data_IF_184086988571
#
_entry.id   IF_184086988571
#
_cell.length_a   1.000
_cell.length_b   1.000
_cell.length_c   1.000
_cell.angle_alpha   90.00
_cell.angle_beta   90.00
_cell.angle_gamma   90.00
#
_symmetry.space_group_name_H-M   'P 1'
#
loop_
_entity.id
_entity.type
_entity.pdbx_description
1 polymer ?
#
# COMPACT_ATOMS: atom_id res chain seq x y z
N UNK A 1 -56.64 6.33 -20.76
CA UNK A 1 -54.98 6.13 -21.94
C UNK A 1 -53.67 5.19 -21.30
N UNK A 2 -53.93 4.12 -21.85
CA UNK A 2 -52.94 3.38 -21.48
C UNK A 2 -51.51 3.55 -20.83
N UNK A 3 -51.06 3.05 -19.89
CA UNK A 3 -49.29 2.82 -19.41
C UNK A 3 -49.02 1.26 -20.49
N UNK A 4 -48.43 1.87 -21.52
CA UNK A 4 -47.36 0.49 -21.86
C UNK A 4 -46.28 0.32 -21.41
N UNK A 5 -45.29 -0.31 -20.59
CA UNK A 5 -44.61 -0.86 -20.26
C UNK A 5 -43.23 -1.08 -21.38
N UNK A 6 -42.20 -1.04 -20.67
CA UNK A 6 -40.65 -0.77 -21.81
C UNK A 6 -39.93 -1.97 -21.37
N UNK A 7 -39.86 -3.14 -21.62
CA UNK A 7 -38.68 -4.29 -20.81
C UNK A 7 -37.09 -3.42 -20.30
N UNK A 8 -37.03 -4.49 -20.43
CA UNK A 8 -35.34 -4.90 -19.54
C UNK A 8 -34.59 -4.76 -20.97
N UNK A 9 -33.51 -4.74 -20.75
CA UNK A 9 -32.83 -5.30 -22.24
C UNK A 9 -31.64 -4.94 -21.26
N UNK A 10 -30.66 -6.11 -21.56
CA UNK A 10 -29.63 -6.51 -20.82
C UNK A 10 -28.62 -6.12 -21.42
N UNK A 11 -27.85 -4.79 -20.46
CA UNK A 11 -26.53 -4.41 -21.25
C UNK A 11 -25.26 -5.67 -21.17
N UNK A 12 -25.10 -5.57 -22.87
CA UNK A 12 -23.77 -6.95 -23.12
C UNK A 12 -22.45 -6.35 -23.37
N UNK A 13 -21.92 -5.85 -22.30
CA UNK A 13 -20.61 -5.17 -23.02
C UNK A 13 -19.91 -6.05 -24.65
N UNK A 14 -20.21 -5.13 -25.69
CA UNK A 14 -19.22 -5.77 -26.88
C UNK A 14 -17.77 -5.51 -26.40
N UNK A 15 -16.71 -6.24 -27.53
CA UNK A 15 -15.59 -5.93 -26.91
C UNK A 15 -15.06 -4.91 -27.76
N UNK A 16 -14.29 -3.80 -26.88
CA UNK A 16 -13.26 -2.39 -27.38
C UNK A 16 -12.05 -3.37 -27.99
N UNK A 17 -12.30 -3.84 -29.44
CA UNK A 17 -10.95 -3.59 -30.17
C UNK A 17 -10.44 -2.16 -30.44
N UNK A 18 -9.05 -2.12 -30.37
CA UNK A 18 -7.97 -1.12 -31.02
C UNK A 18 -7.75 -0.32 -29.63
N UNK A 19 -6.67 -0.52 -28.60
CA UNK A 19 -5.86 0.07 -28.31
C UNK A 19 -4.17 -0.46 -29.51
N UNK A 20 -4.47 0.81 -30.17
CA UNK A 20 -2.95 0.80 -31.20
C UNK A 20 -2.14 1.21 -30.21
N UNK A 21 -0.86 0.94 -30.10
CA UNK A 21 0.26 1.16 -30.19
C UNK A 21 0.75 2.49 -30.05
N UNK A 22 1.08 2.77 -28.41
CA UNK A 22 1.83 3.24 -27.75
C UNK A 22 3.11 3.14 -27.35
N UNK A 23 4.69 3.63 -27.70
CA UNK A 23 5.24 3.15 -27.59
C UNK A 23 5.77 2.94 -25.80
N UNK A 24 7.14 1.48 -25.60
CA UNK A 24 7.74 1.77 -24.39
C UNK A 24 7.46 1.90 -23.40
N UNK A 25 7.58 1.53 -22.12
CA UNK A 25 8.51 1.84 -20.92
C UNK A 25 7.66 2.44 -19.88
N UNK A 26 5.77 2.66 -19.74
CA UNK A 26 5.84 3.31 -18.60
C UNK A 26 5.38 2.47 -17.57
N UNK A 27 6.65 3.30 -16.01
CA UNK A 27 6.22 2.35 -14.98
C UNK A 27 5.21 1.84 -14.64
N UNK A 28 4.10 2.32 -14.73
CA UNK A 28 2.88 1.49 -14.75
C UNK A 28 2.53 0.12 -15.60
N UNK A 29 3.41 -0.10 -16.70
CA UNK A 29 3.32 -1.08 -17.40
C UNK A 29 4.11 -2.29 -16.49
N UNK A 30 5.08 -1.53 -15.84
CA UNK A 30 6.49 -2.39 -15.54
C UNK A 30 5.94 -2.41 -14.20
N UNK A 31 5.38 -2.24 -13.47
CA UNK A 31 4.47 -2.60 -11.93
C UNK A 31 2.97 -3.03 -12.58
N UNK A 32 2.59 -3.44 -13.59
CA UNK A 32 1.96 -4.49 -14.21
C UNK A 32 2.13 -5.87 -14.37
N UNK A 33 3.31 -5.57 -14.80
CA UNK A 33 4.24 -6.57 -15.01
C UNK A 33 4.39 -7.36 -13.82
N UNK A 34 5.47 -6.39 -12.90
CA UNK A 34 5.47 -7.32 -11.68
C UNK A 34 4.71 -7.30 -10.82
N UNK A 35 3.76 -7.48 -10.63
CA UNK A 35 2.83 -7.62 -10.17
C UNK A 35 1.52 -8.87 -11.60
N UNK A 36 2.05 -9.43 -12.19
CA UNK A 36 1.35 -10.24 -12.91
C UNK A 36 2.20 -11.28 -12.83
N UNK A 37 3.86 -11.31 -12.80
CA UNK A 37 4.82 -12.44 -12.61
C UNK A 37 4.52 -12.62 -11.35
N UNK A 38 4.70 -11.97 -10.27
CA UNK A 38 4.18 -12.37 -8.62
C UNK A 38 2.51 -12.99 -8.68
N UNK A 39 1.57 -12.64 -9.41
CA UNK A 39 0.51 -13.27 -9.61
C UNK A 39 0.77 -14.88 -9.88
N UNK A 40 1.23 -14.77 -10.85
CA UNK A 40 1.29 -16.12 -11.22
C UNK A 40 2.10 -17.32 -10.21
N UNK A 41 2.89 -17.08 -9.07
CA UNK A 41 3.58 -17.88 -8.52
C UNK A 41 2.32 -17.77 -7.10
N UNK A 42 2.10 -16.42 -6.95
CA UNK A 42 0.99 -15.97 -5.57
C UNK A 42 -0.04 -16.69 -5.53
N UNK A 43 -0.92 -16.71 -6.62
CA UNK A 43 -2.19 -16.96 -6.85
C UNK A 43 -2.42 -18.42 -7.03
N UNK A 44 -1.55 -19.39 -7.31
CA UNK A 44 -1.92 -21.13 -7.96
C UNK A 44 -1.84 -21.56 -6.46
N UNK A 45 -1.12 -21.44 -5.55
CA UNK A 45 -0.97 -22.28 -4.16
C UNK A 45 -1.84 -21.50 -3.22
N UNK A 46 -2.14 -20.28 -3.05
CA UNK A 46 -2.74 -19.32 -2.32
C UNK A 46 -4.69 -19.67 -3.13
N UNK A 47 -4.42 -19.87 -4.04
CA UNK A 47 -6.14 -20.02 -4.75
C UNK A 47 -6.76 -21.20 -4.42
N UNK A 48 -6.24 -22.07 -3.48
CA UNK A 48 -6.68 -23.51 -3.44
C UNK A 48 -6.84 -23.59 -1.73
N UNK A 49 -6.04 -22.91 -0.79
CA UNK A 49 -6.65 -22.23 0.25
C UNK A 49 -7.88 -21.25 0.49
N UNK A 50 -7.73 -20.09 -1.04
CA UNK A 50 -8.87 -18.90 -1.05
C UNK A 50 -9.57 -19.86 -1.52
N UNK A 51 -10.14 -20.87 -1.52
CA UNK A 51 -11.76 -21.48 -2.14
C UNK A 51 -12.77 -20.99 -0.71
N UNK A 52 -12.14 -20.28 0.45
CA UNK A 52 -13.47 -19.73 0.96
C UNK A 52 -12.90 -18.39 0.92
N UNK A 53 -11.83 -17.98 0.01
CA UNK A 53 -12.39 -16.56 -0.51
C UNK A 53 -13.57 -16.09 -1.84
N UNK A 54 -14.45 -16.65 -1.19
CA UNK A 54 -15.98 -15.86 -1.72
C UNK A 54 -15.94 -14.20 -1.64
N UNK A 55 -14.56 -13.90 -1.52
CA UNK A 55 -14.30 -12.14 -0.81
C UNK A 55 -14.41 -11.31 -1.86
N UNK A 56 -14.36 -11.47 -3.04
CA UNK A 56 -14.94 -10.40 -4.33
C UNK A 56 -16.46 -10.81 -4.46
N UNK A 57 -16.85 -11.68 -4.37
CA UNK A 57 -18.50 -11.18 -4.44
C UNK A 57 -19.01 -10.79 -2.49
N UNK A 58 -18.53 -10.91 -1.54
CA UNK A 58 -18.98 -10.67 -0.26
C UNK A 58 -18.22 -9.19 -0.28
N UNK A 59 -17.27 -8.93 -0.23
CA UNK A 59 -16.96 -7.48 -0.41
C UNK A 59 -17.41 -6.09 -1.04
N UNK A 60 -18.35 -6.98 -2.40
CA UNK A 60 -19.02 -6.29 -3.21
C UNK A 60 -20.56 -6.06 -2.43
N UNK A 61 -20.88 -7.40 -2.00
CA UNK A 61 -22.12 -7.86 -0.96
C UNK A 61 -21.85 -7.33 0.33
N UNK A 62 -21.33 -6.38 0.71
CA UNK A 62 -22.07 -5.68 1.69
C UNK A 62 -23.50 -5.31 1.92
N UNK A 63 -24.40 -6.45 2.55
CA UNK A 63 -26.10 -6.47 2.72
C UNK A 63 -25.90 -4.52 3.33
N UNK A 64 -27.11 -4.31 2.39
CA UNK A 64 -27.22 -3.17 2.41
C UNK A 64 -28.18 -2.90 3.49
N UNK A 65 -27.70 -3.10 4.65
CA UNK A 65 -28.60 -2.68 6.25
C UNK A 65 -27.89 -1.08 6.66
N UNK A 66 -28.86 -0.15 6.54
CA UNK A 66 -28.98 0.84 6.84
C UNK A 66 -28.27 1.03 8.24
N UNK A 67 -26.93 1.27 8.24
CA UNK A 67 -26.03 1.68 9.34
C UNK A 67 -26.61 2.84 9.88
N UNK A 68 -26.47 2.23 11.51
CA UNK A 68 -27.19 3.53 12.80
C UNK A 68 -25.51 4.83 12.91
N UNK A 69 -25.66 5.92 12.44
CA UNK A 69 -24.36 6.49 12.56
C UNK A 69 -24.16 7.27 13.46
N UNK A 70 -25.66 7.26 14.66
CA UNK A 70 -25.35 7.35 16.00
C UNK A 70 -24.85 9.28 15.57
N UNK A 71 -24.52 9.60 14.56
CA UNK A 71 -23.88 10.94 14.36
C UNK A 71 -25.06 12.16 14.45
N UNK A 72 -24.94 13.46 15.40
CA UNK A 72 -26.00 13.84 15.82
C UNK A 72 -26.04 15.35 14.98
N UNK A 73 -25.15 15.36 14.13
CA UNK A 73 -24.43 16.27 13.08
C UNK A 73 -22.97 16.57 13.09
N UNK A 74 -23.38 17.28 11.67
CA UNK A 74 -21.81 17.29 10.48
C UNK A 74 -21.27 18.89 11.43
N UNK A 75 -19.52 18.28 11.45
CA UNK A 75 -18.91 18.87 11.95
C UNK A 75 -17.54 19.82 11.50
N UNK A 76 -17.38 20.92 11.47
CA UNK A 76 -15.91 21.73 11.02
C UNK A 76 -15.35 22.12 12.35
N UNK A 77 -13.90 21.77 12.05
CA UNK A 77 -13.05 21.54 12.54
C UNK A 77 -11.70 22.60 11.86
N UNK A 78 -10.70 23.52 12.44
CA UNK A 78 -9.81 23.23 11.31
C UNK A 78 -9.54 22.85 10.25
N UNK A 79 -8.91 21.42 10.31
CA UNK A 79 -8.52 21.01 9.34
C UNK A 79 -9.14 19.66 9.03
N UNK A 80 -10.49 19.46 9.97
CA UNK A 80 -11.31 18.33 9.20
C UNK A 80 -12.83 18.81 8.91
N UNK A 81 -13.28 18.07 8.00
CA UNK A 81 -14.81 18.19 8.04
C UNK A 81 -15.31 16.77 8.60
N UNK A 82 -16.46 16.89 8.92
CA UNK A 82 -17.27 15.65 9.44
C UNK A 82 -18.82 15.26 9.01
N UNK A 83 -18.37 14.55 7.38
CA UNK A 83 -19.99 14.67 7.73
C UNK A 83 -20.63 13.33 7.00
N UNK A 84 -22.36 12.72 7.46
CA UNK A 84 -22.66 11.45 7.34
C UNK A 84 -23.30 11.55 6.13
N UNK A 85 -23.14 9.98 5.46
CA UNK A 85 -23.65 10.17 3.92
C UNK A 85 -24.88 8.96 4.21
N UNK A 86 -25.41 8.38 3.55
CA UNK A 86 -26.90 7.66 3.41
C UNK A 86 -26.00 6.13 3.03
N UNK A 87 -26.66 5.47 4.24
CA UNK A 87 -26.18 4.02 4.15
C UNK A 87 -25.21 4.31 5.62
N UNK A 88 -25.11 4.95 6.18
CA UNK A 88 -24.43 4.13 7.85
C UNK A 88 -23.43 5.13 8.25
N UNK A 89 -22.36 6.03 7.29
CA UNK A 89 -20.78 5.81 7.51
C UNK A 89 -20.80 7.76 8.05
N UNK A 90 -20.04 7.73 8.74
CA UNK A 90 -18.78 8.79 9.19
C UNK A 90 -17.99 9.77 7.94
N UNK A 91 -18.32 10.31 7.19
CA UNK A 91 -16.72 10.64 5.87
C UNK A 91 -16.19 11.90 6.33
N UNK A 92 -14.90 11.15 6.99
CA UNK A 92 -13.98 12.34 7.54
C UNK A 92 -13.30 12.74 5.93
N UNK A 93 -13.06 14.35 6.06
CA UNK A 93 -12.20 14.83 5.09
C UNK A 93 -11.51 15.66 5.39
N UNK A 94 -9.94 15.86 5.26
CA UNK A 94 -8.73 16.33 5.35
C UNK A 94 -8.25 17.44 4.39
N UNK A 95 -8.69 18.43 5.08
CA UNK A 95 -8.15 20.00 4.22
C UNK A 95 -6.83 19.80 4.05
N UNK A 96 -5.88 19.62 4.96
CA UNK A 96 -4.45 19.36 4.22
C UNK A 96 -4.46 18.30 3.12
N UNK A 97 -5.42 17.73 2.99
CA UNK A 97 -5.22 17.00 2.01
C UNK A 97 -5.57 17.22 0.93
N UNK A 98 -6.13 18.47 0.37
CA UNK A 98 -6.38 19.19 -0.34
C UNK A 98 -8.28 18.58 -0.53
N UNK A 99 -8.56 18.66 0.93
CA UNK A 99 -9.89 18.06 0.96
C UNK A 99 -10.87 16.92 0.94
N UNK A 100 -9.76 15.93 -0.13
CA UNK A 100 -10.66 14.68 -0.31
C UNK A 100 -11.00 13.51 1.07
N UNK A 101 -12.27 13.27 0.64
CA UNK A 101 -12.10 12.06 1.79
C UNK A 101 -11.10 11.01 2.39
N UNK A 102 -10.52 11.44 3.28
CA UNK A 102 -9.62 10.91 3.73
C UNK A 102 -10.20 9.32 4.63
N UNK A 103 -11.13 9.32 5.03
CA UNK A 103 -11.58 8.35 5.82
C UNK A 103 -13.10 7.82 5.85
N UNK A 104 -13.57 7.14 5.32
CA UNK A 104 -14.89 6.33 6.07
C UNK A 104 -15.26 5.46 6.98
N UNK A 105 -15.29 6.12 7.87
CA UNK A 105 -15.84 5.16 8.77
C UNK A 105 -17.46 4.55 9.32
N UNK A 106 -17.22 3.33 9.19
CA UNK A 106 -18.71 2.28 9.51
C UNK A 106 -18.46 2.53 10.84
N UNK A 107 -19.20 3.37 11.85
CA UNK A 107 -19.65 3.03 13.61
C UNK A 107 -19.92 2.15 13.70
N UNK A 108 -18.57 1.21 14.05
CA UNK A 108 -19.14 0.28 15.42
C UNK A 108 -18.77 0.93 16.49
N UNK A 109 -19.14 0.21 17.57
CA UNK A 109 -19.11 1.09 19.43
C UNK A 109 -17.34 0.96 19.56
N UNK A 110 -16.58 0.46 19.10
CA UNK A 110 -15.18 0.41 19.82
C UNK A 110 -14.28 0.59 18.41
N UNK A 111 -14.32 1.84 17.81
CA UNK A 111 -13.20 1.62 16.71
C UNK A 111 -12.12 1.98 16.62
N UNK A 112 -11.94 2.68 17.57
CA UNK A 112 -10.56 4.17 18.01
C UNK A 112 -9.77 2.92 18.71
N UNK A 113 -8.26 2.76 17.52
CA UNK A 113 -7.50 1.68 18.38
C UNK A 113 -6.36 2.83 18.52
N UNK A 114 -5.52 2.02 19.91
CA UNK A 114 -4.45 2.64 20.44
C UNK A 114 -3.37 1.84 20.67
N UNK A 115 -2.31 2.30 19.95
CA UNK A 115 -0.75 1.84 20.09
C UNK A 115 -0.34 1.96 21.65
N UNK A 116 -0.30 1.26 22.21
CA UNK A 116 0.31 1.70 24.02
C UNK A 116 1.35 1.90 24.05
N UNK A 117 2.39 1.52 23.10
CA UNK A 117 3.47 1.39 23.14
C UNK A 117 4.14 2.91 22.50
N UNK A 118 3.46 3.82 21.78
CA UNK A 118 3.55 5.34 21.06
C UNK A 118 2.70 6.08 21.48
N UNK A 119 1.11 5.75 22.17
CA UNK A 119 0.14 6.53 22.05
C UNK A 119 -0.97 7.01 21.07
N UNK A 120 -0.35 6.43 20.19
CA UNK A 120 -1.20 7.07 18.70
C UNK A 120 -2.49 6.10 19.06
N UNK A 121 -3.35 6.99 18.27
CA UNK A 121 -4.97 6.66 18.18
C UNK A 121 -4.81 6.39 16.61
N UNK A 122 -5.70 5.74 16.44
CA UNK A 122 -6.18 5.39 14.96
C UNK A 122 -7.54 4.82 14.44
N UNK A 123 -8.26 5.08 13.25
CA UNK A 123 -8.90 4.20 12.72
C UNK A 123 -9.19 3.50 11.79
N UNK A 124 -8.88 2.51 11.94
CA UNK A 124 -8.41 1.61 10.82
C UNK A 124 -9.96 1.20 10.04
N UNK A 125 -10.03 1.08 8.49
CA UNK A 125 -10.83 -0.37 8.39
C UNK A 125 -10.31 -1.79 7.78
N UNK A 126 -10.18 -2.29 8.26
CA UNK A 126 -9.30 -3.68 7.75
C UNK A 126 -10.38 -4.76 6.66
N UNK A 127 -9.84 -4.52 5.52
CA UNK A 127 -10.60 -4.92 4.34
C UNK A 127 -9.76 -6.29 3.84
N UNK A 128 -9.29 -7.11 4.85
CA UNK A 128 -8.54 -8.41 4.76
C UNK A 128 -7.40 -7.99 4.00
N UNK A 129 -7.11 -9.39 4.12
CA UNK A 129 -5.55 -9.75 2.99
C UNK A 129 -4.69 -8.69 3.12
N UNK A 130 -4.27 -8.31 3.98
CA UNK A 130 -3.60 -6.99 4.05
C UNK A 130 -3.91 -5.94 3.67
N UNK A 131 -4.99 -5.55 3.08
CA UNK A 131 -5.30 -4.51 2.46
C UNK A 131 -6.04 -3.62 3.68
N UNK A 132 -6.09 -2.45 4.08
CA UNK A 132 -6.63 -1.75 4.87
C UNK A 132 -6.65 0.24 4.21
N UNK A 133 -7.59 0.64 5.15
CA UNK A 133 -7.12 2.45 5.04
C UNK A 133 -7.01 2.63 6.90
N UNK A 134 -6.82 3.92 7.25
CA UNK A 134 -6.33 4.05 8.19
C UNK A 134 -6.16 5.79 8.24
N UNK A 135 -6.92 6.32 9.27
CA UNK A 135 -6.23 8.07 9.55
C UNK A 135 -6.07 8.03 11.19
N UNK A 136 -4.88 8.72 11.36
CA UNK A 136 -4.09 9.13 12.54
C UNK A 136 -5.83 9.73 13.52
N UNK A 137 -5.68 10.00 14.89
CA UNK A 137 -6.87 10.47 15.73
C UNK A 137 -6.27 11.07 16.32
N UNK A 138 -5.79 12.57 15.70
CA UNK A 138 -4.71 13.77 16.34
C UNK A 138 -6.42 13.88 17.31
N UNK A 139 -5.91 15.30 17.96
CA UNK A 139 -6.61 15.94 18.72
C UNK A 139 -7.96 16.75 18.13
N UNK A 140 -7.49 17.29 17.11
CA UNK A 140 -8.64 18.22 16.23
C UNK A 140 -9.19 17.18 15.78
N UNK A 141 -9.19 15.87 15.19
CA UNK A 141 -10.30 14.55 15.26
C UNK A 141 -10.98 13.99 16.09
N UNK A 142 -10.23 13.93 17.37
CA UNK A 142 -10.50 13.45 18.84
C UNK A 142 -11.90 14.12 18.87
N UNK A 143 -11.61 15.50 18.90
CA UNK A 143 -12.45 16.33 19.25
C UNK A 143 -14.04 16.71 18.39
N UNK A 144 -13.34 16.98 17.09
CA UNK A 144 -14.55 16.56 15.83
C UNK A 144 -15.29 15.15 15.89
N UNK A 145 -14.79 14.24 16.29
CA UNK A 145 -15.70 13.25 16.45
C UNK A 145 -16.64 13.23 17.57
N UNK A 146 -15.75 13.85 18.67
CA UNK A 146 -16.80 13.43 20.41
C UNK A 146 -18.15 14.92 19.79
N UNK A 147 -17.57 15.76 19.15
CA UNK A 147 -18.81 17.11 18.80
C UNK A 147 -19.59 16.44 17.85
N UNK A 148 -18.86 15.16 16.95
CA UNK A 148 -20.28 14.84 15.55
C UNK A 148 -21.40 13.46 16.47
N UNK A 149 -20.52 12.81 17.38
CA UNK A 149 -21.24 11.86 18.17
C UNK A 149 -21.82 12.38 19.42
N UNK A 150 -21.94 13.21 19.67
CA UNK A 150 -22.40 14.18 21.16
C UNK A 150 -22.01 13.26 22.47
N UNK A 151 -20.86 12.83 22.32
CA UNK A 151 -20.11 11.99 23.29
C UNK A 151 -18.88 12.83 23.99
N UNK A 152 -18.76 12.83 25.27
CA UNK A 152 -17.66 13.10 26.30
C UNK A 152 -16.55 12.59 26.16
N UNK A 153 -16.58 11.53 25.52
CA UNK A 153 -15.36 10.48 25.21
C UNK A 153 -15.06 9.75 24.42
N UNK A 154 -14.61 9.12 23.64
CA UNK A 154 -14.67 8.03 22.35
C UNK A 154 -14.31 6.78 23.21
N UNK A 155 -14.85 5.69 22.99
CA UNK A 155 -14.34 4.13 23.02
C UNK A 155 -13.06 4.08 22.98
N UNK A 156 -12.11 3.69 23.50
CA UNK A 156 -10.54 3.27 23.21
C UNK A 156 -10.45 1.80 23.01
N UNK A 157 -9.65 1.05 22.51
CA UNK A 157 -9.54 -0.41 22.30
C UNK A 157 -7.42 -0.32 22.37
N UNK A 158 -6.81 -1.36 22.80
CA UNK A 158 -5.62 -1.85 22.08
C UNK A 158 -5.45 -1.75 20.90
N UNK A 159 -4.67 -1.48 20.10
CA UNK A 159 -3.88 -1.70 18.55
C UNK A 159 -3.93 -3.51 18.53
N UNK A 160 -4.93 -3.63 17.89
CA UNK A 160 -4.76 -5.27 17.41
C UNK A 160 -4.43 -5.62 16.06
N UNK A 161 -3.78 -6.71 15.55
CA UNK A 161 -3.19 -7.22 14.10
C UNK A 161 -2.59 -5.90 13.34
N UNK A 162 -1.72 -4.70 13.96
CA UNK A 162 -1.39 -4.19 13.38
C UNK A 162 -0.29 -3.84 14.34
N UNK A 163 0.94 -3.60 13.74
CA UNK A 163 2.63 -2.57 14.06
C UNK A 163 2.91 -1.30 13.80
N UNK A 164 2.92 -0.91 14.30
CA UNK A 164 3.43 0.90 14.61
C UNK A 164 5.07 0.41 14.26
N UNK A 165 5.82 0.74 13.23
CA UNK A 165 7.39 0.64 13.26
C UNK A 165 7.80 2.07 12.83
N UNK A 166 8.98 2.66 13.39
CA UNK A 166 9.59 3.94 12.82
C UNK A 166 10.69 3.45 11.96
N UNK A 167 11.18 3.74 10.50
CA UNK A 167 12.36 4.14 9.96
C UNK A 167 13.54 4.83 11.01
N UNK A 168 14.67 4.11 11.37
CA UNK A 168 15.78 4.65 12.20
C UNK A 168 16.30 6.00 11.29
N UNK A 169 16.47 6.20 10.14
CA UNK A 169 17.20 7.06 9.42
C UNK A 169 16.10 8.17 9.08
N UNK A 170 14.91 8.13 8.87
CA UNK A 170 14.54 9.49 8.88
C UNK A 170 13.69 9.49 10.14
N UNK A 171 13.06 8.81 10.67
CA UNK A 171 12.32 8.84 12.06
C UNK A 171 10.71 8.67 11.50
N UNK A 172 10.32 8.47 10.48
CA UNK A 172 9.84 8.73 9.98
C UNK A 172 8.51 7.41 10.15
N UNK A 173 7.19 7.04 10.78
CA UNK A 173 6.28 6.16 11.08
C UNK A 173 5.44 5.57 10.24
N UNK A 174 5.55 4.29 10.13
CA UNK A 174 4.52 3.39 9.56
C UNK A 174 3.92 2.67 9.77
N UNK A 175 2.83 2.20 9.64
CA UNK A 175 1.85 1.38 10.40
C UNK A 175 1.48 0.38 9.24
N UNK A 176 1.92 -1.33 9.73
CA UNK A 176 1.60 -2.43 8.66
C UNK A 176 0.91 -3.87 10.00
N UNK A 177 -0.05 -4.39 8.74
CA UNK A 177 -1.14 -5.44 9.30
C UNK A 177 -0.35 -6.44 9.27
N UNK A 178 0.06 -7.45 10.81
CA UNK A 178 0.56 -8.24 11.09
C UNK A 178 0.60 -9.39 9.89
N UNK A 179 1.49 -9.95 10.02
CA UNK A 179 1.93 -11.25 8.86
C UNK A 179 1.82 -10.67 7.46
N UNK A 180 1.66 -9.24 7.08
CA UNK A 180 1.79 -8.65 5.66
C UNK A 180 3.21 -8.04 6.01
N UNK A 181 4.22 -7.95 6.60
CA UNK A 181 5.49 -7.11 6.45
C UNK A 181 5.81 -7.21 5.18
N UNK A 182 5.75 -7.88 4.25
CA UNK A 182 6.25 -7.82 2.94
C UNK A 182 5.47 -6.48 1.67
N UNK A 183 4.52 -6.64 2.54
CA UNK A 183 4.03 -5.34 1.84
C UNK A 183 4.18 -4.05 2.38
N UNK A 184 4.96 -4.07 3.42
CA UNK A 184 5.43 -2.87 3.53
C UNK A 184 4.93 -1.86 4.51
N UNK A 185 2.92 -2.15 4.48
CA UNK A 185 2.37 -0.88 5.18
C UNK A 185 2.03 0.58 4.74
N UNK A 186 1.73 0.99 5.59
CA UNK A 186 1.24 2.72 4.97
C UNK A 186 1.90 3.57 6.33
N UNK A 187 1.78 4.57 5.56
CA UNK A 187 3.39 5.77 6.00
C UNK A 187 2.47 6.52 7.11
N UNK A 188 2.45 6.90 8.33
CA UNK A 188 1.71 7.90 8.84
C UNK A 188 2.03 9.16 8.87
N UNK A 189 1.03 9.44 7.62
CA UNK A 189 1.50 10.96 7.24
C UNK A 189 1.01 12.60 8.27
N UNK A 190 2.69 12.69 8.62
CA UNK A 190 2.15 14.46 8.98
C UNK A 190 3.03 15.03 8.17
N UNK A 191 3.10 16.43 9.03
CA UNK A 191 3.62 17.73 8.26
C UNK A 191 4.87 17.25 7.95
N UNK A 192 5.96 16.86 9.23
CA UNK A 192 7.47 16.00 9.08
C UNK A 192 7.58 15.21 8.43
N UNK A 193 6.57 14.54 8.47
CA UNK A 193 7.20 13.00 7.50
C UNK A 193 6.61 13.63 6.04
N UNK A 194 5.76 14.46 5.69
CA UNK A 194 6.02 14.82 4.28
C UNK A 194 7.07 15.46 4.01
N UNK A 195 7.35 16.62 4.84
CA UNK A 195 8.65 17.16 3.96
C UNK A 195 10.14 16.35 4.22
N UNK A 196 10.28 15.08 4.73
CA UNK A 196 11.18 14.38 4.96
C UNK A 196 11.56 13.51 3.60
N UNK A 197 10.04 12.96 3.13
CA UNK A 197 9.77 12.32 2.09
C UNK A 197 9.74 13.31 0.69
N UNK A 198 9.52 14.50 0.88
CA UNK A 198 10.17 15.59 -0.25
C UNK A 198 11.59 15.60 -0.26
N UNK A 199 12.27 15.33 0.72
CA UNK A 199 13.73 15.81 0.72
C UNK A 199 14.47 14.48 -0.14
N UNK A 200 13.77 13.14 0.45
CA UNK A 200 14.20 11.98 0.29
C UNK A 200 14.18 11.44 -1.39
N UNK A 201 12.81 12.10 -1.68
CA UNK A 201 11.85 12.19 -3.14
C UNK A 201 13.33 12.94 -4.13
N UNK A 202 13.61 14.01 -4.37
CA UNK A 202 14.53 14.62 -4.58
C UNK A 202 15.74 14.25 -4.43
N UNK A 203 15.95 13.39 -3.37
CA UNK A 203 17.09 12.90 -3.44
C UNK A 203 17.76 11.41 -4.75
N UNK A 204 16.43 10.65 -4.69
CA UNK A 204 16.51 9.96 -5.79
C UNK A 204 16.09 10.43 -7.11
N UNK A 205 15.55 11.81 -7.63
CA UNK A 205 15.91 12.29 -8.98
C UNK A 205 16.97 12.78 -9.24
N UNK A 206 17.58 13.17 -8.33
CA UNK A 206 19.31 13.60 -8.52
C UNK A 206 20.48 12.51 -8.66
N UNK A 207 20.11 11.02 -7.95
CA UNK A 207 21.38 9.90 -7.94
C UNK A 207 20.52 8.71 -8.83
N UNK A 208 19.23 9.09 -9.51
CA UNK A 208 19.01 7.82 -10.64
C UNK A 208 18.58 8.43 -11.79
N UNK A 209 18.63 9.61 -12.23
CA UNK A 209 18.06 10.10 -13.79
C UNK A 209 17.47 9.76 -14.50
N UNK A 210 18.36 8.01 -14.65
CA UNK A 210 18.18 7.65 -15.46
C UNK A 210 16.71 6.21 -15.02
N UNK A 211 16.76 6.54 -14.17
CA UNK A 211 15.56 5.25 -13.03
C UNK A 211 14.31 6.28 -12.67
N UNK A 212 14.46 7.01 -12.68
CA UNK A 212 13.53 8.06 -11.91
C UNK A 212 13.49 9.18 -13.12
N UNK A 213 12.11 9.47 -13.05
CA UNK A 213 11.77 9.96 -14.61
C UNK A 213 10.57 11.02 -14.15
N UNK A 214 10.19 10.90 -13.00
CA UNK A 214 8.85 12.10 -12.33
C UNK A 214 9.12 12.54 -10.72
N UNK A 215 8.64 13.38 -10.21
CA UNK A 215 8.79 13.28 -9.05
C UNK A 215 7.64 12.62 -8.07
N UNK A 216 6.69 12.23 -8.90
CA UNK A 216 5.71 10.64 -8.02
C UNK A 216 6.32 9.45 -8.14
N UNK A 217 6.79 8.76 -9.40
CA UNK A 217 7.87 8.17 -9.31
C UNK A 217 8.84 8.26 -8.00
N UNK A 218 9.86 9.29 -7.91
CA UNK A 218 10.77 10.08 -6.98
C UNK A 218 10.01 9.26 -5.20
N UNK A 219 9.21 9.93 -5.33
CA UNK A 219 8.30 9.51 -3.94
C UNK A 219 7.93 8.68 -3.96
N UNK A 220 7.20 7.48 -4.63
CA UNK A 220 7.19 5.93 -4.60
C UNK A 220 8.40 5.33 -4.24
N UNK A 221 9.47 5.40 -4.40
CA UNK A 221 10.80 4.71 -4.08
C UNK A 221 10.77 5.26 -2.34
N UNK A 222 11.14 6.81 -2.77
CA UNK A 222 10.77 7.33 -1.04
C UNK A 222 10.37 6.61 -0.27
N UNK A 223 8.95 6.14 -0.14
CA UNK A 223 8.08 5.19 0.77
C UNK A 223 8.79 4.29 0.84
N UNK A 224 8.74 3.46 0.07
CA UNK A 224 9.40 2.10 -0.19
C UNK A 224 10.56 2.30 0.59
N UNK A 225 11.69 2.68 0.29
CA UNK A 225 12.84 3.16 1.12
C UNK A 225 12.53 3.11 2.82
N UNK A 226 11.25 4.09 3.40
CA UNK A 226 10.96 4.10 4.63
C UNK A 226 10.60 2.80 5.24
N UNK A 227 9.56 1.94 4.32
CA UNK A 227 9.11 0.83 4.96
C UNK A 227 10.03 0.15 4.82
N UNK A 228 11.43 -0.02 4.68
CA UNK A 228 12.33 -1.05 4.59
C UNK A 228 12.35 -2.16 3.27
N UNK A 229 11.43 -1.68 1.78
CA UNK A 229 10.96 -2.62 1.10
C UNK A 229 12.48 -2.20 -0.66
N UNK A 230 13.04 -0.85 0.32
CA UNK A 230 13.81 -0.47 -1.11
C UNK A 230 14.99 0.00 -0.76
N UNK A 231 16.41 -0.18 -0.97
CA UNK A 231 17.74 0.38 -0.62
C UNK A 231 18.16 1.46 -1.76
N UNK A 232 18.93 2.34 -1.18
CA UNK A 232 20.03 3.39 -2.68
C UNK A 232 21.66 2.76 -2.25
N UNK A 233 21.94 2.50 -3.74
CA UNK A 233 23.46 1.96 -3.62
C UNK A 233 24.04 3.00 -4.63
N UNK A 234 25.53 2.71 -4.61
CA UNK A 234 26.27 3.29 -5.89
C UNK A 234 25.84 3.15 -7.25
N UNK A 235 25.43 1.94 -7.56
CA UNK A 235 25.26 1.20 -8.99
C UNK A 235 23.64 1.30 -8.82
N UNK A 236 22.29 1.75 -8.05
CA UNK A 236 21.42 1.59 -8.55
C UNK A 236 20.20 1.30 -7.58
N UNK A 237 18.94 0.78 -7.45
CA UNK A 237 18.10 0.55 -6.25
C UNK A 237 17.52 -0.70 -6.04
N UNK A 238 17.93 -1.12 -4.83
CA UNK A 238 17.69 -2.50 -4.63
C UNK A 238 16.34 -2.73 -4.07
N UNK A 239 15.76 -3.75 -4.18
CA UNK A 239 13.83 -3.74 -3.74
C UNK A 239 13.69 -5.47 -3.61
N UNK A 240 13.32 -5.30 -2.24
CA UNK A 240 12.60 -6.70 -2.04
C UNK A 240 10.57 -6.52 -2.04
N UNK A 241 10.32 -7.62 -2.32
CA UNK A 241 8.68 -7.97 -2.48
C UNK A 241 8.66 -8.99 -1.70
N UNK A 242 7.12 -9.45 -1.53
CA UNK A 242 6.62 -10.84 -0.93
C UNK A 242 7.53 -11.60 -1.71
N UNK A 243 7.95 -11.75 -2.96
CA UNK A 243 8.68 -13.20 -3.44
C UNK A 243 9.94 -12.58 -4.02
N UNK A 244 10.35 -11.62 -4.02
CA UNK A 244 11.40 -11.77 -4.98
C UNK A 244 12.14 -10.21 -4.45
N UNK A 245 13.96 -10.51 -4.93
CA UNK A 245 14.39 -9.30 -5.12
C UNK A 245 15.17 -8.63 -6.09
N UNK A 246 15.10 -7.33 -6.78
CA UNK A 246 15.16 -6.58 -8.10
C UNK A 246 16.84 -5.78 -7.55
N UNK A 247 17.01 -5.62 -8.53
CA UNK A 247 18.09 -4.18 -8.02
C UNK A 247 17.60 -3.17 -10.04
N UNK A 248 18.08 -2.45 -9.83
CA UNK A 248 17.50 -1.84 -10.63
C UNK A 248 18.69 -0.69 -10.72
N UNK A 249 19.54 -0.90 -12.63
CA UNK A 249 21.22 -0.83 -12.14
C UNK A 249 20.85 0.79 -12.69
N UNK A 250 21.46 1.96 -12.39
CA UNK A 250 21.55 3.25 -12.65
C UNK A 250 21.50 3.65 -13.83
N UNK A 251 22.34 3.01 -14.90
CA UNK A 251 22.23 3.41 -15.98
C UNK A 251 21.10 2.46 -16.86
N UNK A 252 20.12 1.85 -16.02
CA UNK A 252 19.36 0.83 -17.33
C UNK A 252 19.52 -0.27 -17.81
N UNK A 253 20.42 -0.87 -17.40
CA UNK A 253 21.15 -1.67 -18.14
C UNK A 253 21.25 -3.00 -16.79
N UNK A 254 21.18 -3.94 -17.77
CA UNK A 254 21.60 -5.35 -16.78
C UNK A 254 20.66 -5.23 -15.50
N UNK A 255 19.52 -4.59 -15.62
CA UNK A 255 18.86 -4.88 -14.51
C UNK A 255 18.08 -6.10 -13.84
N UNK A 256 17.83 -6.88 -12.56
CA UNK A 256 17.07 -8.18 -12.76
C UNK A 256 16.78 -8.79 -11.65
N UNK A 257 16.28 -9.51 -11.30
CA UNK A 257 15.41 -9.63 -10.78
C UNK A 257 15.21 -11.09 -10.05
N UNK A 258 15.79 -11.68 -8.84
CA UNK A 258 15.43 -12.88 -8.66
C UNK A 258 13.87 -13.41 -7.23
N UNK A 259 13.66 -14.02 -8.20
CA UNK A 259 12.39 -14.78 -7.55
C UNK A 259 12.64 -16.21 -6.75
N UNK A 260 12.08 -16.02 -5.19
CA UNK A 260 12.17 -16.76 -4.51
C UNK A 260 10.39 -17.31 -3.38
N UNK A 261 11.04 -18.52 -3.33
CA UNK A 261 9.79 -18.84 -2.28
C UNK A 261 9.43 -18.21 -1.50
N UNK A 262 8.05 -17.50 -1.22
CA UNK A 262 7.61 -16.42 -0.14
C UNK A 262 6.93 -16.98 1.47
N UNK A 263 7.46 -18.09 1.33
CA UNK A 263 7.55 -18.25 2.76
C UNK A 263 9.08 -18.30 3.36
N UNK A 264 9.74 -18.09 2.90
CA UNK A 264 12.02 -17.49 3.08
C UNK A 264 11.69 -15.78 2.94
N UNK A 265 10.44 -15.31 3.28
CA UNK A 265 10.68 -13.82 3.30
C UNK A 265 11.17 -13.14 4.10
N UNK A 266 11.22 -13.68 5.21
CA UNK A 266 11.69 -13.32 6.32
C UNK A 266 13.57 -13.24 6.58
N UNK A 267 13.88 -14.41 6.09
CA UNK A 267 14.99 -15.07 5.77
C UNK A 267 15.88 -13.96 4.92
N UNK A 268 15.09 -13.87 3.59
CA UNK A 268 15.77 -13.33 2.65
C UNK A 268 15.54 -11.65 3.36
N UNK A 269 14.79 -10.78 3.92
CA UNK A 269 14.57 -9.66 4.41
C UNK A 269 15.48 -9.43 5.21
N UNK A 270 15.86 -10.23 6.60
CA UNK A 270 16.96 -9.86 7.18
C UNK A 270 18.33 -9.85 6.40
N UNK A 271 18.69 -10.34 5.68
CA UNK A 271 20.07 -10.44 4.70
C UNK A 271 20.17 -8.88 3.87
N UNK A 272 18.47 -8.91 3.07
CA UNK A 272 18.58 -7.50 2.61
C UNK A 272 18.75 -6.39 3.63
N UNK A 273 18.31 -6.29 4.71
CA UNK A 273 18.33 -5.38 5.75
C UNK A 273 19.95 -4.92 6.17
N UNK A 274 21.02 -6.30 5.81
CA UNK A 274 22.12 -5.96 6.81
C UNK A 274 22.79 -4.92 5.51
N UNK A 275 23.65 -3.80 6.44
CA UNK A 275 24.64 -3.03 5.48
C UNK A 275 25.85 -3.42 4.78
N UNK A 276 25.99 -4.74 4.92
CA UNK A 276 27.45 -4.78 5.22
C UNK A 276 27.35 -6.02 3.79
N UNK A 277 26.88 -6.32 2.72
CA UNK A 277 26.87 -7.18 2.27
C UNK A 277 27.60 -6.28 0.45
N UNK A 278 28.59 -6.66 0.70
CA UNK A 278 29.56 -6.32 -0.48
C UNK A 278 29.26 -7.67 -1.94
N UNK A 279 28.38 -6.95 -2.73
CA UNK A 279 28.28 -7.79 -3.73
C UNK A 279 26.48 -7.82 -4.01
N UNK A 280 25.81 -6.85 -3.03
CA UNK A 280 24.31 -7.28 -3.12
C UNK A 280 23.86 -7.01 -4.51
N UNK A 281 24.32 -5.56 -4.77
CA UNK A 281 23.64 -5.33 -6.46
C UNK A 281 24.16 -6.73 -7.60
N UNK A 282 24.71 -7.78 -7.33
CA UNK A 282 24.80 -8.76 -8.42
C UNK A 282 23.58 -9.59 -8.38
N UNK A 283 23.30 -10.43 -8.71
CA UNK A 283 22.57 -11.67 -8.90
C UNK A 283 23.15 -12.57 -8.69
N UNK A 284 24.54 -12.97 -8.72
CA UNK A 284 25.48 -14.23 -8.55
C UNK A 284 25.48 -13.81 -6.51
N UNK A 285 25.39 -13.15 -5.88
CA UNK A 285 25.81 -12.94 -4.60
C UNK A 285 24.13 -13.22 -4.56
N UNK A 286 23.02 -13.08 -4.93
CA UNK A 286 21.81 -13.51 -3.94
C UNK A 286 21.24 -14.79 -4.22
N UNK A 287 22.06 -15.54 -6.05
CA UNK A 287 21.86 -16.79 -6.14
C UNK A 287 23.03 -17.81 -5.41
N UNK A 288 23.83 -17.48 -4.50
CA UNK A 288 24.81 -18.39 -4.05
C UNK A 288 24.78 -17.96 -2.44
N UNK A 289 23.70 -16.95 -2.44
CA UNK A 289 23.14 -16.65 -0.78
C UNK A 289 21.96 -17.59 -0.92
N UNK A 290 20.89 -17.85 -1.90
CA UNK A 290 19.84 -18.78 -1.95
C UNK A 290 20.65 -20.28 -2.15
N UNK A 291 21.42 -20.70 -3.13
CA UNK A 291 21.86 -21.77 -2.74
C UNK A 291 22.08 -22.06 -1.21
N UNK A 292 23.26 -21.46 -0.50
CA UNK A 292 23.51 -21.93 0.22
C UNK A 292 22.33 -21.71 1.83
N UNK A 293 21.25 -21.30 1.54
CA UNK A 293 20.00 -21.05 2.03
C UNK A 293 18.99 -22.20 1.94
N UNK A 294 19.42 -22.86 0.72
CA UNK A 294 18.38 -23.52 0.23
C UNK A 294 16.95 -23.38 -0.47
N UNK A 295 17.46 -22.07 -0.70
CA UNK A 295 16.19 -21.58 -1.26
C UNK A 295 15.84 -21.92 -2.77
N UNK A 296 15.00 -22.04 -3.58
CA UNK A 296 14.43 -22.60 -4.78
C UNK A 296 14.43 -20.72 -5.53
N UNK A 297 15.14 -20.38 -6.29
CA UNK A 297 14.87 -19.48 -6.30
C UNK A 297 15.33 -19.52 -8.52
N UNK A 298 14.76 -18.34 -9.18
CA UNK A 298 14.50 -18.19 -10.58
C UNK A 298 15.61 -17.00 -10.82
N UNK A 299 16.22 -16.59 -11.71
CA UNK A 299 16.72 -15.31 -12.23
C UNK A 299 15.93 -14.58 -13.47
N UNK A 300 15.26 -13.54 -13.42
CA UNK A 300 14.91 -12.96 -14.78
C UNK A 300 15.79 -11.66 -14.62
N UNK A 301 16.17 -11.63 -16.30
CA UNK A 301 16.47 -10.37 -16.34
C UNK A 301 16.05 -9.80 -17.48
N UNK A 302 16.14 -8.75 -17.53
CA UNK A 302 15.23 -7.56 -18.33
C UNK A 302 16.35 -6.94 -19.50
N UNK A 303 16.35 -7.85 -20.58
CA UNK A 303 16.79 -7.26 -21.72
C UNK A 303 16.70 -5.97 -22.31
N UNK A 304 17.41 -5.02 -21.95
CA UNK A 304 16.78 -3.95 -22.82
C UNK A 304 17.55 -3.83 -24.46
N UNK A 305 16.96 -5.16 -24.97
CA UNK A 305 17.40 -5.01 -26.51
C UNK A 305 16.54 -5.86 -27.43
N UNK A 306 14.71 -4.89 -27.01
CA UNK A 306 13.84 -5.40 -28.61
C UNK A 306 14.17 -3.55 -28.99
N UNK A 307 15.22 -3.59 -29.19
CA UNK A 307 15.34 -2.47 -30.06
C UNK A 307 15.27 -2.63 -31.41
N UNK A 308 14.16 -2.97 -32.58
CA UNK A 308 14.41 -3.13 -34.03
C UNK A 308 13.03 -2.37 -34.36
#
# INVERSE_FOLDING_TARGET
MQINGISSSAYKPEPSENIKNMGSGCFADTLLRRAKAGLDSYTRAERNKISDCGVYGRILQVNMHTYDTRATKEVETERYSITWKPGGYLCIYDKERGGNEAFRWKLNKDDVQVDEKTGLKFLINDLGCGLFNMVVVDEGLEQGLKEALDVSELYEKPLVNFSVQQDQKTGIRYITPNGFESSGGQIIMDKEAREKLDSLAKEYLSQYPNLVHSYEEAWFHATFEVRGLTKRTSGGIMQIGSNSITFLNKDGINSWVCIFDPKRWKEVKEKFDRNDNAGEESWEFWMDLFQALKIDASLLTFDSRDGN
#
